data_IF_957336486923
#
_entry.id   IF_957336486923
#
_cell.length_a   1.000
_cell.length_b   1.000
_cell.length_c   1.000
_cell.angle_alpha   90.00
_cell.angle_beta   90.00
_cell.angle_gamma   90.00
#
_symmetry.space_group_name_H-M   'P 1'
#
loop_
_entity.id
_entity.type
_entity.pdbx_description
1 polymer ?
#
# COMPACT_ATOMS: atom_id res chain seq x y z
N UNK A 1 -0.66 -27.80 -5.11
CA UNK A 1 0.91 -27.69 -4.97
C UNK A 1 1.13 -27.29 -3.45
N UNK A 2 1.90 -27.56 -2.56
CA UNK A 2 2.35 -26.76 -1.12
C UNK A 2 3.01 -25.08 -1.70
N UNK A 3 1.91 -24.24 -2.00
CA UNK A 3 2.10 -22.92 -1.58
C UNK A 3 2.99 -22.55 -0.65
N UNK A 4 4.20 -22.66 -0.55
CA UNK A 4 4.83 -22.47 0.69
C UNK A 4 4.22 -20.43 0.88
N UNK A 5 3.97 -19.80 2.06
CA UNK A 5 3.73 -18.53 2.14
C UNK A 5 4.96 -17.67 1.85
N UNK A 6 4.89 -16.15 1.56
CA UNK A 6 5.88 -15.30 1.07
C UNK A 6 6.10 -14.84 2.34
N UNK A 7 7.50 -14.86 2.75
CA UNK A 7 8.19 -13.87 3.74
C UNK A 7 8.85 -13.23 3.72
N UNK A 8 8.43 -11.63 4.41
CA UNK A 8 9.40 -10.68 3.74
C UNK A 8 9.38 -9.44 5.50
N UNK A 9 10.35 -9.44 5.92
CA UNK A 9 10.81 -8.73 7.33
C UNK A 9 10.58 -9.96 8.20
N UNK A 10 10.29 -11.01 7.99
CA UNK A 10 9.88 -12.05 9.46
C UNK A 10 7.98 -11.91 9.24
N UNK A 11 7.43 -11.57 8.36
CA UNK A 11 6.23 -11.17 8.76
C UNK A 11 5.40 -12.48 7.00
N UNK A 12 4.31 -13.72 7.53
CA UNK A 12 4.21 -14.15 5.88
C UNK A 12 3.16 -13.58 5.55
N UNK A 13 2.76 -13.97 4.49
CA UNK A 13 1.80 -13.51 3.32
C UNK A 13 1.36 -15.00 3.10
N UNK A 14 -0.02 -15.29 2.20
CA UNK A 14 -0.18 -16.22 1.84
C UNK A 14 -0.37 -15.75 0.32
N UNK A 15 -0.57 -14.96 0.02
CA UNK A 15 -1.03 -13.98 -0.77
C UNK A 15 0.38 -13.44 -1.61
N UNK A 16 1.08 -14.26 -2.57
CA UNK A 16 1.82 -13.58 -3.22
C UNK A 16 2.00 -12.23 -4.57
N UNK A 17 0.54 -11.89 -4.41
CA UNK A 17 -0.13 -10.68 -5.59
C UNK A 17 0.01 -9.85 -4.24
N UNK A 18 1.10 -8.48 -4.96
CA UNK A 18 1.07 -7.24 -4.62
C UNK A 18 0.16 -6.08 -5.02
N UNK A 19 -0.79 -5.51 -4.44
CA UNK A 19 -1.73 -4.49 -5.80
C UNK A 19 -1.32 -3.41 -5.60
N UNK A 20 -1.02 -2.20 -6.49
CA UNK A 20 -0.83 -1.64 -6.59
C UNK A 20 -2.19 -0.35 -6.56
N UNK A 21 -2.26 0.89 -6.63
CA UNK A 21 -3.56 1.78 -5.70
C UNK A 21 -3.51 2.70 -6.98
N UNK A 22 -2.55 3.50 -7.17
CA UNK A 22 -2.47 4.48 -8.25
C UNK A 22 -3.61 4.81 -9.52
N UNK A 23 -3.82 3.90 -10.23
CA UNK A 23 -4.72 4.06 -11.51
C UNK A 23 -6.13 3.39 -10.88
N UNK A 24 -6.50 3.02 -9.96
CA UNK A 24 -8.29 2.79 -10.16
C UNK A 24 -8.95 3.77 -10.09
N UNK A 25 -10.14 3.74 -11.24
CA UNK A 25 -11.26 4.65 -11.40
C UNK A 25 -12.22 5.43 -9.43
N UNK A 26 -11.93 4.99 -9.05
CA UNK A 26 -12.70 4.89 -7.82
C UNK A 26 -12.34 4.32 -6.50
N UNK A 27 -12.61 4.39 -5.38
CA UNK A 27 -12.50 3.68 -4.09
C UNK A 27 -13.31 2.19 -4.19
N UNK A 28 -14.11 2.37 -4.68
CA UNK A 28 -15.14 0.88 -4.42
C UNK A 28 -14.86 0.21 -5.65
N UNK A 29 -14.19 0.45 -6.50
CA UNK A 29 -13.13 -0.54 -7.60
C UNK A 29 -12.00 -1.06 -6.75
N UNK A 30 -11.33 -0.52 -6.49
CA UNK A 30 -10.08 -0.38 -5.84
C UNK A 30 -10.33 -1.74 -4.39
N UNK A 31 -11.58 -0.99 -3.91
CA UNK A 31 -12.16 -2.18 -3.19
C UNK A 31 -12.65 -3.55 -3.46
N UNK A 32 -12.91 -3.62 -4.11
CA UNK A 32 -13.54 -4.56 -5.07
C UNK A 32 -11.97 -5.30 -5.65
N UNK A 33 -11.25 -4.91 -6.42
CA UNK A 33 -9.65 -5.94 -6.67
C UNK A 33 -9.53 -6.38 -5.64
N UNK A 34 -9.54 -5.90 -4.44
CA UNK A 34 -8.88 -5.75 -3.45
C UNK A 34 -9.61 -7.79 -2.55
N UNK A 35 -10.84 -7.15 -2.64
CA UNK A 35 -11.79 -8.35 -2.27
C UNK A 35 -11.60 -9.80 -3.08
N UNK A 36 -11.53 -9.93 -4.37
CA UNK A 36 -11.11 -10.82 -5.49
C UNK A 36 -10.26 -11.56 -5.53
N UNK A 37 -8.86 -10.34 -5.36
CA UNK A 37 -7.78 -11.02 -5.13
C UNK A 37 -6.81 -11.24 -3.84
N UNK A 38 -7.35 -11.33 -2.58
CA UNK A 38 -7.39 -11.45 -1.30
C UNK A 38 -5.79 -11.35 -1.36
N UNK A 39 -5.46 -9.61 -1.87
CA UNK A 39 -4.33 -9.46 -1.81
C UNK A 39 -4.07 -9.05 0.03
N UNK A 40 -2.82 -9.37 -0.06
CA UNK A 40 -2.80 -8.94 1.52
C UNK A 40 -1.55 -7.97 1.70
N UNK A 41 -0.58 -7.13 0.57
CA UNK A 41 -0.30 -6.09 0.67
C UNK A 41 -0.85 -5.26 -0.77
N UNK A 42 -0.73 -4.09 -0.37
CA UNK A 42 -1.11 -3.09 -1.13
C UNK A 42 -0.16 -1.72 -0.97
N UNK A 43 0.56 -1.06 -2.19
CA UNK A 43 1.54 -0.05 -2.01
C UNK A 43 0.58 0.82 -3.14
N UNK A 44 1.45 2.20 -1.73
CA UNK A 44 0.77 3.52 -1.99
C UNK A 44 2.11 4.51 -2.55
N UNK A 45 1.37 5.22 -2.91
CA UNK A 45 2.34 6.34 -3.40
C UNK A 45 2.40 7.78 -2.71
N UNK A 46 2.90 8.07 -1.76
CA UNK A 46 2.91 9.07 -0.98
C UNK A 46 3.12 10.03 -1.23
N UNK A 47 3.01 10.71 -2.39
CA UNK A 47 2.55 12.45 -3.02
C UNK A 47 1.27 12.25 -2.85
N UNK A 48 0.59 10.63 -3.26
CA UNK A 48 -1.14 11.26 -3.32
C UNK A 48 -1.98 11.44 -2.25
N UNK A 49 -1.40 10.81 -0.96
CA UNK A 49 -2.03 10.40 0.17
C UNK A 49 -1.95 11.94 0.98
N UNK A 50 -3.18 12.62 1.23
CA UNK A 50 -3.12 13.76 2.16
C UNK A 50 -3.38 12.97 3.64
N UNK A 51 -2.32 13.01 4.45
CA UNK A 51 -2.25 12.00 5.75
C UNK A 51 -2.91 12.85 6.68
N UNK A 52 -3.41 14.65 6.45
CA UNK A 52 -3.98 15.54 7.29
C UNK A 52 -5.58 15.18 7.13
N UNK A 53 -6.00 14.45 6.45
CA UNK A 53 -7.20 14.37 5.57
C UNK A 53 -7.97 13.32 5.72
N UNK A 54 -8.40 11.96 6.81
CA UNK A 54 -8.36 10.96 6.78
C UNK A 54 -9.65 10.70 6.41
N UNK A 55 -10.67 11.41 6.25
CA UNK A 55 -11.51 11.06 6.22
C UNK A 55 -12.11 11.91 4.58
N UNK A 56 -11.39 12.00 3.80
CA UNK A 56 -11.56 12.20 2.15
C UNK A 56 -12.11 10.82 1.76
N UNK A 57 -12.89 10.87 0.75
CA UNK A 57 -12.83 9.65 -0.11
C UNK A 57 -12.10 8.49 -0.84
N UNK A 58 -10.51 9.14 -0.52
CA UNK A 58 -8.93 8.43 -0.99
C UNK A 58 -9.31 7.44 -0.96
N UNK A 59 -8.19 6.57 -1.76
CA UNK A 59 -7.33 5.39 -1.71
C UNK A 59 -7.40 4.27 -0.91
N UNK A 60 -7.25 5.30 0.44
CA UNK A 60 -6.98 4.98 1.93
C UNK A 60 -7.99 4.00 2.57
N UNK A 61 -8.73 4.69 1.79
CA UNK A 61 -10.88 4.40 2.57
C UNK A 61 -11.30 2.75 2.01
N UNK A 62 -10.36 2.62 0.79
CA UNK A 62 -10.31 1.19 0.47
C UNK A 62 -9.79 0.09 1.21
N UNK A 63 -9.08 0.01 2.00
CA UNK A 63 -8.03 -0.68 2.55
C UNK A 63 -8.26 -0.97 4.06
N UNK A 64 -8.34 -2.19 4.47
CA UNK A 64 -8.45 -2.55 5.65
C UNK A 64 -7.41 -2.99 6.53
N UNK A 65 -6.71 -2.21 7.06
CA UNK A 65 -5.56 -1.78 7.80
C UNK A 65 -6.10 -3.58 8.70
N UNK A 66 -6.20 -4.31 8.98
CA UNK A 66 -6.47 -5.37 9.91
C UNK A 66 -5.99 -6.64 8.77
N UNK A 67 -6.17 -6.38 7.55
CA UNK A 67 -6.24 -7.62 6.70
C UNK A 67 -5.32 -7.03 5.53
N UNK A 68 -4.69 -6.19 5.20
CA UNK A 68 -3.56 -5.88 4.60
C UNK A 68 -2.35 -4.96 4.90
N UNK A 69 -1.31 -5.42 4.87
CA UNK A 69 -0.02 -4.23 4.71
C UNK A 69 -0.03 -2.74 3.90
N UNK A 70 0.18 -1.61 4.58
CA UNK A 70 -0.03 -0.53 3.43
C UNK A 70 1.49 -0.70 3.04
N UNK A 71 1.99 -0.62 1.75
CA UNK A 71 3.57 -0.56 1.81
C UNK A 71 3.70 0.68 1.27
N UNK A 72 3.62 1.47 1.46
CA UNK A 72 4.62 2.87 0.89
C UNK A 72 5.38 2.34 0.03
N UNK A 73 5.51 3.20 -1.17
CA UNK A 73 6.66 3.75 -2.09
C UNK A 73 7.40 4.63 -2.69
N UNK A 74 8.74 4.99 -3.38
CA UNK A 74 8.70 6.45 -4.09
C UNK A 74 8.42 6.43 -5.05
N UNK A 75 7.15 5.91 -5.83
CA UNK A 75 6.56 6.40 -7.15
C UNK A 75 6.79 8.19 -7.40
N UNK A 76 7.45 8.60 -7.90
CA UNK A 76 7.11 9.55 -8.51
C UNK A 76 8.64 10.61 -8.27
N UNK A 77 9.68 10.10 -7.00
CA UNK A 77 10.65 10.51 -7.33
C UNK A 77 11.56 10.30 -8.34
N UNK A 78 12.47 11.74 -8.87
CA UNK A 78 13.42 11.78 -10.12
C UNK A 78 14.83 11.31 -9.70
N UNK A 79 15.34 11.20 -8.19
CA UNK A 79 17.00 11.20 -7.68
C UNK A 79 16.38 9.91 -6.79
N UNK A 80 17.82 9.78 -6.08
CA UNK A 80 17.76 8.96 -4.97
C UNK A 80 17.47 9.86 -4.29
N UNK A 81 17.98 11.03 -3.58
CA UNK A 81 17.27 12.07 -2.51
C UNK A 81 16.03 12.11 -2.32
N UNK A 82 15.86 12.54 -3.15
CA UNK A 82 14.05 12.58 -3.40
C UNK A 82 13.44 11.20 -2.68
N UNK A 83 13.85 10.04 -3.56
CA UNK A 83 12.97 9.00 -3.00
C UNK A 83 13.14 8.42 -1.27
N UNK A 84 14.64 8.75 -1.05
CA UNK A 84 14.70 8.87 0.11
C UNK A 84 13.69 9.51 1.59
N UNK A 85 13.83 10.94 0.80
CA UNK A 85 13.13 12.11 1.16
C UNK A 85 11.69 11.09 1.54
N UNK A 86 11.18 10.59 0.82
CA UNK A 86 9.52 9.80 1.01
C UNK A 86 9.58 8.64 1.81
N UNK A 87 10.55 7.93 1.86
CA UNK A 87 10.97 6.82 2.60
C UNK A 87 10.50 7.23 4.19
N UNK A 88 11.39 8.49 4.23
CA UNK A 88 11.51 8.63 5.70
C UNK A 88 10.48 9.66 5.99
N UNK A 89 9.66 10.33 5.11
CA UNK A 89 8.19 11.11 5.42
C UNK A 89 7.29 9.57 5.50
N UNK A 90 7.30 8.68 4.98
CA UNK A 90 6.36 7.64 5.11
C UNK A 90 6.25 6.52 6.77
N UNK A 91 7.98 6.54 7.08
CA UNK A 91 7.99 6.20 8.52
C UNK A 91 7.40 7.70 9.24
N UNK A 92 7.72 8.34 9.48
CA UNK A 92 7.53 9.50 10.15
C UNK A 92 5.68 9.68 10.78
N UNK A 93 4.65 8.96 9.75
CA UNK A 93 3.72 9.47 9.03
C UNK A 93 3.33 7.61 9.63
N UNK A 94 3.79 7.02 10.34
CA UNK A 94 3.51 5.65 11.01
C UNK A 94 3.47 4.62 10.16
N UNK A 95 3.35 4.67 8.63
CA UNK A 95 3.25 3.45 7.99
C UNK A 95 4.97 2.79 8.13
N UNK A 96 4.77 2.08 9.06
CA UNK A 96 5.69 1.18 8.75
C UNK A 96 5.69 -0.12 8.69
N UNK A 97 7.23 -1.00 8.42
CA UNK A 97 6.67 -2.26 7.20
C UNK A 97 6.24 -3.34 8.40
#
# INVERSE_FOLDING_TARGET
MNDKPLVIAGRSFQSRLLLGTGKFPSAQALRDAIAASHVEIVTVALRRVDLDQPEDEGILSAIDPAKQLILPNTSGARTADEAVRLAKLARAAGLEP
#
